data_IF_605236770324
#
_entry.id   IF_605236770324
#
_cell.length_a   1.000
_cell.length_b   1.000
_cell.length_c   1.000
_cell.angle_alpha   90.00
_cell.angle_beta   90.00
_cell.angle_gamma   90.00
#
_symmetry.space_group_name_H-M   'P 1'
#
loop_
_entity.id
_entity.type
_entity.pdbx_description
1 polymer ?
#
# COMPACT_ATOMS: atom_id res chain seq x y z
N UNK A 1 5.34 -3.38 10.90
CA UNK A 1 5.87 -2.46 12.28
C UNK A 1 5.46 -1.42 12.78
N UNK A 2 4.85 -1.00 14.47
CA UNK A 2 4.22 -0.34 14.66
C UNK A 2 5.43 0.75 15.53
N UNK A 3 6.75 0.95 14.96
CA UNK A 3 7.93 1.41 15.43
C UNK A 3 8.06 2.65 14.40
N UNK A 4 7.98 3.82 15.34
CA UNK A 4 8.23 5.44 14.60
C UNK A 4 9.63 5.86 15.14
N UNK A 5 10.61 5.05 15.37
CA UNK A 5 11.69 5.89 16.10
C UNK A 5 12.53 6.80 15.14
N UNK A 6 12.35 5.71 14.08
CA UNK A 6 13.45 6.33 12.19
C UNK A 6 12.59 7.86 12.01
N UNK A 7 11.47 7.53 12.24
CA UNK A 7 10.64 9.07 11.26
C UNK A 7 11.25 10.04 11.65
N UNK A 8 11.33 10.81 12.82
CA UNK A 8 12.09 11.69 12.69
C UNK A 8 13.29 12.24 12.43
N UNK A 9 14.38 11.30 12.11
CA UNK A 9 15.55 11.11 11.53
C UNK A 9 14.94 10.99 9.94
N UNK A 10 14.01 10.15 9.53
CA UNK A 10 13.88 10.42 8.09
C UNK A 10 13.54 11.85 7.64
N UNK A 11 12.64 12.59 8.44
CA UNK A 11 12.54 13.80 8.47
C UNK A 11 13.66 15.14 8.00
N UNK A 12 13.99 15.07 9.13
CA UNK A 12 15.47 15.62 8.88
C UNK A 12 16.26 15.50 7.47
N UNK A 13 16.44 14.21 7.04
CA UNK A 13 17.60 13.94 5.73
C UNK A 13 16.52 14.79 4.82
N UNK A 14 14.95 14.14 4.85
CA UNK A 14 14.05 15.14 3.46
C UNK A 14 14.08 16.32 3.75
N UNK A 15 13.82 17.48 4.34
CA UNK A 15 14.55 18.86 4.92
C UNK A 15 15.50 19.48 4.12
N UNK A 16 16.64 18.71 4.20
CA UNK A 16 17.98 18.47 3.57
C UNK A 16 18.59 18.40 2.58
N UNK A 17 17.77 17.24 1.68
CA UNK A 17 17.48 16.88 0.59
C UNK A 17 17.15 17.89 -0.46
N UNK A 18 17.43 17.81 -2.11
CA UNK A 18 16.76 17.94 -2.73
C UNK A 18 15.54 17.57 -3.55
N UNK A 19 15.63 16.34 -3.34
CA UNK A 19 14.26 15.55 -4.08
C UNK A 19 14.57 14.51 -3.16
N UNK A 20 13.36 13.92 -3.05
CA UNK A 20 12.99 12.64 -1.62
C UNK A 20 12.19 11.15 -2.47
N UNK A 21 13.29 9.89 -2.06
CA UNK A 21 12.57 9.12 -2.49
C UNK A 21 12.58 8.17 -1.95
N UNK A 22 11.20 8.10 -1.86
CA UNK A 22 10.84 6.97 -0.27
C UNK A 22 10.21 5.42 -0.82
N UNK A 23 10.91 4.62 0.26
CA UNK A 23 11.04 3.22 -0.14
C UNK A 23 9.75 3.08 0.70
N UNK A 24 8.61 2.46 0.31
CA UNK A 24 7.73 1.78 1.37
C UNK A 24 6.97 0.70 1.14
N UNK A 25 6.61 -0.34 1.86
CA UNK A 25 5.79 -1.23 1.67
C UNK A 25 5.83 -2.90 2.33
N UNK A 26 5.67 -3.55 2.32
CA UNK A 26 4.90 -4.92 3.04
C UNK A 26 6.35 -5.82 3.06
N UNK A 27 6.49 -6.49 3.88
CA UNK A 27 7.62 -7.81 4.02
C UNK A 27 6.80 -9.09 4.19
N UNK A 28 7.73 -10.49 4.59
CA UNK A 28 6.65 -11.43 5.15
C UNK A 28 6.84 -11.72 6.36
N UNK A 29 6.35 -10.54 7.03
CA UNK A 29 5.69 -10.19 8.17
C UNK A 29 3.92 -10.05 7.99
N UNK A 30 3.90 -9.00 6.79
CA UNK A 30 2.44 -8.71 6.56
C UNK A 30 1.95 -10.22 5.69
N UNK A 31 2.77 -10.83 5.19
CA UNK A 31 1.81 -11.57 4.59
C UNK A 31 2.77 -13.31 3.98
N UNK A 32 2.45 -14.20 4.38
CA UNK A 32 3.44 -15.30 3.70
C UNK A 32 2.28 -16.55 3.94
N UNK A 33 2.81 -17.37 3.36
CA UNK A 33 2.09 -18.93 3.65
C UNK A 33 1.05 -19.20 4.71
N UNK A 34 0.12 -19.69 5.02
CA UNK A 34 -0.66 -19.72 5.97
C UNK A 34 -0.87 -18.51 7.11
N UNK A 35 -0.60 -17.44 6.27
CA UNK A 35 -0.79 -15.90 7.17
C UNK A 35 -1.06 -14.61 6.00
N UNK A 36 -2.41 -14.83 6.15
CA UNK A 36 -3.02 -13.55 5.25
C UNK A 36 -3.39 -11.92 6.09
N UNK A 37 -2.31 -11.26 5.44
CA UNK A 37 -2.87 -9.90 5.31
C UNK A 37 -4.31 -9.78 5.97
N UNK A 38 -4.45 -9.02 7.19
CA UNK A 38 -5.68 -8.69 8.14
C UNK A 38 -6.15 -7.03 7.63
N UNK A 39 -5.32 -6.93 7.14
CA UNK A 39 -5.70 -5.28 5.94
C UNK A 39 -5.07 -5.15 4.79
N UNK A 40 -5.41 -4.16 4.30
CA UNK A 40 -4.74 -3.89 2.76
C UNK A 40 -4.25 -1.89 2.89
N UNK A 41 -3.95 -1.59 4.21
CA UNK A 41 -3.31 -0.33 4.45
C UNK A 41 -2.24 -0.24 4.95
N UNK A 42 -1.69 0.76 4.82
CA UNK A 42 0.10 0.80 5.47
C UNK A 42 -0.31 1.11 7.03
N UNK A 43 0.84 0.44 7.80
CA UNK A 43 0.75 0.88 8.52
C UNK A 43 0.50 1.86 9.43
N UNK A 44 -0.04 1.90 10.34
CA UNK A 44 0.40 3.23 11.27
C UNK A 44 1.83 4.21 11.24
N UNK A 45 2.61 3.32 11.09
CA UNK A 45 3.78 3.90 11.73
C UNK A 45 4.47 4.50 10.13
N UNK A 46 4.50 3.30 9.27
CA UNK A 46 4.82 3.77 7.57
C UNK A 46 3.75 4.88 6.74
N UNK A 47 2.41 5.21 6.90
CA UNK A 47 1.43 5.63 7.14
C UNK A 47 2.08 7.42 7.51
N UNK A 48 2.53 7.38 8.98
CA UNK A 48 2.95 8.61 9.92
C UNK A 48 4.59 8.87 8.89
N UNK A 49 5.29 8.42 8.48
CA UNK A 49 6.47 8.25 7.59
C UNK A 49 6.14 9.25 6.41
N UNK A 50 5.29 8.50 5.68
CA UNK A 50 4.99 8.78 4.38
C UNK A 50 4.71 10.73 4.48
N UNK A 51 3.97 10.58 5.51
CA UNK A 51 3.11 11.80 5.46
C UNK A 51 4.08 13.12 6.26
N UNK A 52 4.87 12.87 6.66
CA UNK A 52 5.51 13.92 7.54
C UNK A 52 7.29 13.84 6.71
N UNK A 53 7.33 13.26 6.29
CA UNK A 53 8.30 13.24 5.23
C UNK A 53 8.00 14.26 4.05
N UNK A 54 6.86 13.77 3.87
CA UNK A 54 6.05 14.78 2.48
C UNK A 54 5.35 15.94 2.74
N UNK A 55 5.39 16.11 4.24
CA UNK A 55 5.24 17.73 4.69
C UNK A 55 6.48 18.29 4.57
N UNK A 56 7.94 17.67 5.14
CA UNK A 56 9.22 18.68 5.66
C UNK A 56 9.75 18.43 4.06
N UNK A 57 9.20 17.63 3.00
CA UNK A 57 10.12 17.90 1.67
C UNK A 57 10.37 18.82 0.82
N UNK A 58 11.18 19.63 0.36
CA UNK A 58 11.17 20.77 -0.69
C UNK A 58 10.25 20.55 -1.20
N UNK A 59 10.71 20.14 -2.03
CA UNK A 59 9.87 18.97 -3.59
C UNK A 59 9.12 18.32 -3.30
N UNK A 60 7.96 17.50 -4.21
CA UNK A 60 6.89 16.66 -4.11
C UNK A 60 7.65 15.17 -4.25
N UNK A 61 7.41 14.23 -3.05
CA UNK A 61 8.21 13.09 -3.05
C UNK A 61 7.65 11.91 -3.99
N UNK A 62 9.15 11.36 -4.40
CA UNK A 62 8.29 9.92 -5.13
C UNK A 62 8.61 8.53 -4.24
N UNK A 63 7.32 8.27 -4.56
CA UNK A 63 6.97 7.01 -3.76
C UNK A 63 7.40 5.75 -4.29
N UNK A 64 8.09 4.96 -4.23
CA UNK A 64 8.34 3.64 -4.08
C UNK A 64 7.61 2.54 -3.40
N UNK A 65 7.23 1.79 -3.86
CA UNK A 65 6.16 0.80 -3.43
C UNK A 65 6.63 -0.81 -3.84
N UNK A 66 7.27 -1.39 -2.75
CA UNK A 66 7.81 -2.91 -2.49
C UNK A 66 6.46 -3.49 -2.02
N UNK A 67 5.61 -4.06 -2.52
CA UNK A 67 4.35 -4.46 -2.16
C UNK A 67 4.08 -6.13 -2.87
N UNK A 68 3.92 -7.31 -2.03
CA UNK A 68 3.58 -8.52 -2.50
C UNK A 68 1.77 -8.14 -3.23
N UNK A 69 0.80 -7.63 -2.15
CA UNK A 69 -0.36 -7.31 -2.31
C UNK A 69 -0.83 -6.02 -2.59
N UNK A 70 -1.59 -5.51 -3.49
CA UNK A 70 -1.75 -3.85 -3.66
C UNK A 70 -2.10 -3.59 -2.00
N UNK A 71 -1.78 -2.54 -1.80
CA UNK A 71 -2.55 -1.76 -0.56
C UNK A 71 -3.42 -0.50 -0.69
N UNK A 72 -4.40 0.01 -0.19
CA UNK A 72 -4.54 1.25 -0.22
C UNK A 72 -3.89 2.53 -0.24
N UNK A 73 -4.30 3.11 -1.62
CA UNK A 73 -3.46 4.32 -2.38
C UNK A 73 -4.01 5.42 -2.06
N UNK A 74 -5.23 5.78 -1.36
CA UNK A 74 -6.18 6.72 -1.79
C UNK A 74 -5.68 8.02 -1.25
N UNK A 75 -4.89 7.84 0.11
CA UNK A 75 -4.38 9.10 0.60
C UNK A 75 -2.85 9.67 -0.08
N UNK A 76 -2.18 8.54 -0.34
CA UNK A 76 -0.91 9.34 -1.31
C UNK A 76 -1.39 9.84 -1.81
N UNK A 77 -2.87 9.19 -3.14
CA UNK A 77 -2.69 10.02 -4.44
C UNK A 77 -3.50 11.06 -4.53
N UNK A 78 -3.60 11.74 -3.36
CA UNK A 78 -5.29 12.52 -2.72
C UNK A 78 -4.25 13.55 -2.25
N UNK A 79 -3.03 13.15 -1.65
CA UNK A 79 -1.58 14.02 -1.26
C UNK A 79 -0.70 15.09 -2.28
N UNK A 80 -0.98 16.16 -2.35
CA UNK A 80 0.21 17.00 -3.48
C UNK A 80 1.23 16.88 -3.46
N UNK A 81 1.72 16.72 -1.78
CA UNK A 81 3.00 16.40 -1.92
C UNK A 81 3.92 14.94 -2.39
N UNK A 82 3.01 13.77 -3.14
CA UNK A 82 3.47 13.41 -3.55
C UNK A 82 3.01 13.16 -4.98
N UNK A 83 4.56 13.64 -5.76
CA UNK A 83 4.30 13.74 -6.97
C UNK A 83 4.42 12.74 -7.99
N UNK A 84 4.80 11.50 -7.89
CA UNK A 84 4.87 10.56 -8.51
C UNK A 84 4.72 8.68 -7.68
N UNK A 85 3.75 7.71 -7.99
CA UNK A 85 3.97 6.47 -7.02
C UNK A 85 4.51 5.50 -8.48
N UNK A 86 5.83 4.77 -7.94
CA UNK A 86 6.60 4.08 -9.07
C UNK A 86 5.79 2.28 -8.08
N UNK A 87 5.37 1.43 -8.21
CA UNK A 87 5.34 0.10 -7.79
C UNK A 87 5.60 -0.37 -8.56
N UNK A 88 6.61 -1.38 -7.60
CA UNK A 88 7.56 -2.32 -8.25
C UNK A 88 7.26 -3.64 -7.66
N UNK A 89 5.98 -4.33 -7.10
CA UNK A 89 5.78 -5.51 -6.77
C UNK A 89 6.66 -5.66 -5.05
N UNK A 90 6.77 -7.20 -5.27
CA UNK A 90 7.55 -7.90 -4.60
C UNK A 90 8.96 -8.24 -5.39
N UNK A 91 9.85 -7.48 -6.00
CA UNK A 91 11.27 -7.99 -6.57
C UNK A 91 11.92 -9.14 -5.35
N UNK A 92 12.55 -9.77 -6.40
CA UNK A 92 13.85 -10.71 -5.78
C UNK A 92 15.24 -10.21 -5.05
N UNK A 93 16.27 -10.78 -4.74
CA UNK A 93 17.37 -10.38 -4.55
C UNK A 93 17.81 -9.16 -5.18
N UNK A 94 17.32 -9.32 -6.23
CA UNK A 94 18.13 -7.89 -6.99
C UNK A 94 17.02 -7.15 -7.46
N UNK A 95 16.76 -5.69 -7.52
CA UNK A 95 16.07 -4.98 -7.55
C UNK A 95 17.09 -3.93 -9.29
N UNK A 96 16.50 -4.64 -10.45
CA UNK A 96 17.77 -3.65 -11.30
C UNK A 96 16.97 -2.77 -12.19
N UNK A 97 17.62 -1.87 -12.02
CA UNK A 97 17.01 -0.52 -13.43
C UNK A 97 16.05 0.11 -12.52
N UNK A 98 15.26 0.22 -11.41
CA UNK A 98 14.78 1.08 -10.90
C UNK A 98 15.49 2.87 -10.95
N UNK A 99 16.51 2.85 -10.74
CA UNK A 99 17.48 4.05 -10.66
C UNK A 99 17.24 4.22 -11.93
N UNK A 100 17.54 3.48 -13.34
CA UNK A 100 17.42 3.76 -14.27
C UNK A 100 16.06 4.81 -14.90
N UNK A 101 14.97 3.84 -14.32
CA UNK A 101 13.21 4.52 -14.53
C UNK A 101 13.37 5.79 -13.86
N UNK A 102 13.73 5.93 -12.30
CA UNK A 102 13.78 7.25 -11.91
C UNK A 102 14.80 8.40 -11.92
N UNK A 103 15.95 8.25 -13.31
CA UNK A 103 16.46 9.10 -14.06
C UNK A 103 15.91 8.93 -15.14
N UNK A 104 15.59 8.85 -15.59
CA UNK A 104 14.98 8.41 -17.15
C UNK A 104 15.71 7.79 -17.80
N UNK A 105 16.29 7.14 -17.66
CA UNK A 105 17.72 6.53 -19.04
C UNK A 105 16.55 5.05 -19.41
N UNK A 106 15.25 5.01 -19.16
CA UNK A 106 14.83 3.58 -19.25
C UNK A 106 13.10 4.33 -18.77
N UNK A 107 12.17 4.08 -20.23
CA UNK A 107 10.83 4.37 -19.87
C UNK A 107 9.72 3.22 -19.13
N UNK A 108 9.25 3.34 -18.27
CA UNK A 108 8.36 2.68 -17.64
C UNK A 108 7.20 2.54 -18.29
N UNK A 109 7.10 0.61 -18.55
CA UNK A 109 5.94 0.10 -19.31
C UNK A 109 4.76 -0.87 -18.90
N UNK A 110 5.58 -0.77 -17.76
CA UNK A 110 4.69 -1.70 -16.67
C UNK A 110 2.74 -1.44 -16.38
N UNK A 111 2.05 -2.85 -15.97
CA UNK A 111 0.88 -2.19 -16.08
C UNK A 111 0.59 -3.43 -15.10
N UNK A 112 -0.73 -2.94 -14.33
CA UNK A 112 -0.85 -3.30 -13.03
C UNK A 112 -1.65 -4.53 -13.39
N UNK A 113 -1.38 -6.01 -12.74
CA UNK A 113 -2.40 -7.10 -12.72
C UNK A 113 -3.69 -7.20 -11.91
N UNK A 114 -3.61 -6.38 -11.03
CA UNK A 114 -4.65 -6.31 -9.77
C UNK A 114 -5.22 -5.07 -9.86
N UNK A 115 -6.38 -5.03 -9.27
CA UNK A 115 -6.99 -3.42 -9.02
C UNK A 115 -6.42 -3.26 -7.93
N UNK A 116 -6.28 -2.02 -7.32
CA UNK A 116 -5.83 -1.62 -6.30
C UNK A 116 -7.17 -0.84 -5.64
N UNK A 117 -7.84 -1.78 -4.74
CA UNK A 117 -9.00 -1.39 -3.89
C UNK A 117 -8.91 -0.34 -2.46
N UNK A 118 -9.85 0.68 -2.76
CA UNK A 118 -10.05 1.59 -1.36
C UNK A 118 -10.17 0.30 -0.18
N UNK A 119 -9.62 0.66 0.83
CA UNK A 119 -9.93 -0.15 1.74
C UNK A 119 -11.06 -0.19 2.39
N UNK A 120 -11.94 0.77 2.58
CA UNK A 120 -13.38 0.42 2.38
C UNK A 120 -14.31 -0.54 1.55
N UNK A 121 -13.61 -0.94 0.46
CA UNK A 121 -14.34 -1.74 -0.18
C UNK A 121 -13.85 -3.25 -0.22
N UNK A 122 -12.59 -3.26 0.65
CA UNK A 122 -12.09 -4.37 0.94
C UNK A 122 -12.94 -4.84 1.99
N UNK A 123 -12.80 -3.98 3.22
CA UNK A 123 -13.70 -4.25 4.28
C UNK A 123 -15.29 -4.83 3.58
N UNK A 124 -16.15 -4.57 2.75
CA UNK A 124 -17.61 -4.77 3.07
C UNK A 124 -17.81 -6.13 1.96
N UNK A 125 -16.22 -6.30 1.34
CA UNK A 125 -16.46 -7.80 0.69
C UNK A 125 -16.01 -8.86 1.60
N UNK A 126 -16.46 -10.60 1.45
CA UNK A 126 -15.79 -11.26 2.51
C UNK A 126 -15.21 -11.85 1.49
N UNK A 127 -13.65 -12.43 2.23
CA UNK A 127 -12.77 -13.31 1.22
C UNK A 127 -13.18 -14.48 0.87
N UNK A 128 -14.46 -14.91 1.80
CA UNK A 128 -14.74 -16.02 1.83
C UNK A 128 -16.01 -15.84 0.98
N UNK A 129 -16.37 -15.02 0.10
CA UNK A 129 -17.78 -14.93 -0.50
C UNK A 129 -17.28 -14.82 -1.92
N UNK A 130 -17.67 -16.54 -2.55
CA UNK A 130 -16.82 -16.80 -3.97
C UNK A 130 -17.83 -16.09 -5.08
N UNK A 131 -19.02 -15.52 -4.98
CA UNK A 131 -19.34 -15.00 -5.96
C UNK A 131 -18.68 -13.32 -6.74
N UNK A 132 -18.25 -13.78 -7.94
CA UNK A 132 -17.59 -12.96 -8.54
C UNK A 132 -18.44 -11.39 -9.42
N UNK A 133 -19.96 -11.78 -8.92
CA UNK A 133 -21.36 -11.30 -9.43
C UNK A 133 -21.28 -10.05 -8.18
N UNK A 134 -22.37 -8.91 -8.55
CA UNK A 134 -22.59 -8.34 -7.25
C UNK A 134 -23.53 -9.09 -7.11
N UNK A 135 -24.37 -8.80 -5.83
CA UNK A 135 -25.39 -9.46 -5.18
C UNK A 135 -25.60 -10.11 -3.43
N UNK A 136 -26.33 -10.33 -2.78
CA UNK A 136 -26.34 -11.01 -1.83
C UNK A 136 -25.43 -12.36 -1.61
N UNK A 137 -24.90 -12.71 -0.92
CA UNK A 137 -23.86 -14.02 -1.08
C UNK A 137 -24.60 -15.19 0.14
N UNK A 138 -24.55 -16.32 -0.59
CA UNK A 138 -25.07 -16.95 0.30
C UNK A 138 -24.03 -17.77 1.59
N UNK A 139 -22.53 -17.20 0.84
CA UNK A 139 -21.47 -17.62 1.85
C UNK A 139 -21.43 -16.73 3.51
N UNK A 140 -20.93 -17.35 4.53
CA UNK A 140 -20.93 -16.64 5.58
C UNK A 140 -19.86 -15.96 5.70
N UNK A 141 -19.51 -15.33 6.53
CA UNK A 141 -18.54 -14.21 7.12
C UNK A 141 -17.88 -14.27 8.48
N UNK A 142 -17.06 -15.33 8.55
CA UNK A 142 -16.20 -15.75 9.21
C UNK A 142 -14.81 -14.41 9.83
N UNK A 143 -15.04 -13.83 8.56
CA UNK A 143 -14.11 -12.57 9.09
C UNK A 143 -14.15 -11.43 9.55
N UNK A 144 -16.35 -11.56 10.03
CA UNK A 144 -16.88 -10.48 10.87
C UNK A 144 -16.42 -10.65 12.66
N UNK A 145 -15.63 -10.05 12.85
CA UNK A 145 -15.35 -10.77 14.31
C UNK A 145 -15.68 -8.80 15.39
N UNK A 146 -17.26 -9.22 15.37
CA UNK A 146 -17.83 -8.59 16.49
C UNK A 146 -19.24 -8.13 15.47
N UNK A 147 -20.26 -8.22 15.11
CA UNK A 147 -21.35 -7.92 15.25
C UNK A 147 -22.09 -8.18 13.79
N UNK A 148 -21.89 -8.39 12.97
CA UNK A 148 -22.45 -8.81 11.50
C UNK A 148 -23.80 -9.58 11.74
N UNK A 149 -24.52 -9.93 12.72
CA UNK A 149 -25.27 -10.64 12.82
C UNK A 149 -25.06 -12.05 12.05
N UNK A 150 -26.08 -12.68 12.03
CA UNK A 150 -25.98 -14.03 10.51
C UNK A 150 -25.73 -13.49 9.27
N UNK A 151 -25.26 -12.63 8.75
CA UNK A 151 -25.12 -11.65 7.80
C UNK A 151 -24.46 -12.59 7.11
N UNK A 152 -25.14 -13.33 5.88
CA UNK A 152 -23.92 -13.21 4.67
C UNK A 152 -23.04 -12.77 4.06
N UNK A 153 -22.08 -12.68 3.60
CA UNK A 153 -21.30 -11.56 2.50
C UNK A 153 -22.38 -10.97 1.10
N UNK A 154 -21.64 -9.71 0.95
CA UNK A 154 -22.58 -9.32 0.13
C UNK A 154 -21.19 -8.58 -1.00
N UNK A 155 -21.45 -9.01 -2.30
CA UNK A 155 -20.53 -8.14 -3.15
C UNK A 155 -21.17 -6.83 -3.87
N UNK A 156 -20.41 -5.91 -3.64
CA UNK A 156 -21.49 -4.18 -3.59
C UNK A 156 -21.37 -4.48 -5.43
#
# INVERSE_FOLDING_TARGET
SADTSGVAAAVEAAKAADEVVLAVGTDLTWAHEEHDASSINFTAAQASLIREVAAAAKKPVVLVLFTATPLDLSEQLANPKIGAVLHLGQPSVTVLGVGELLFGHASPAGRTVQTVYPKAFADSVSIFDFNMRPGPSAFPRPDCRGGCGKQNGTNP
#
